data_IF_488175768279
#
_entry.id   IF_488175768279
#
_cell.length_a   1.000
_cell.length_b   1.000
_cell.length_c   1.000
_cell.angle_alpha   90.00
_cell.angle_beta   90.00
_cell.angle_gamma   90.00
#
_symmetry.space_group_name_H-M   'P 1'
#
loop_
_entity.id
_entity.type
_entity.pdbx_description
1 polymer ?
#
# COMPACT_ATOMS: atom_id res chain seq x y z
N UNK A 1 -69.12 -15.69 -41.75
CA UNK A 1 -68.75 -14.29 -41.21
C UNK A 1 -67.86 -14.75 -39.84
N UNK A 2 -67.81 -16.04 -39.17
CA UNK A 2 -66.97 -16.46 -37.98
C UNK A 2 -65.68 -16.29 -37.97
N UNK A 3 -65.00 -16.60 -39.14
CA UNK A 3 -63.72 -17.27 -39.01
C UNK A 3 -62.77 -16.00 -39.01
N UNK A 4 -63.53 -14.79 -39.51
CA UNK A 4 -62.56 -13.40 -39.62
C UNK A 4 -62.36 -13.00 -38.00
N UNK A 5 -63.52 -13.06 -37.44
CA UNK A 5 -63.94 -12.34 -36.13
C UNK A 5 -63.26 -13.28 -35.50
N UNK A 6 -62.66 -14.48 -35.46
CA UNK A 6 -61.72 -15.27 -34.55
C UNK A 6 -60.22 -14.59 -35.10
N UNK A 7 -60.10 -14.39 -36.11
CA UNK A 7 -58.75 -13.87 -36.56
C UNK A 7 -58.41 -12.50 -36.04
N UNK A 8 -59.30 -11.77 -35.89
CA UNK A 8 -59.09 -10.19 -35.51
C UNK A 8 -58.73 -10.47 -34.30
N UNK A 9 -60.15 -11.23 -33.52
CA UNK A 9 -59.43 -11.55 -32.14
C UNK A 9 -58.08 -11.68 -31.40
N UNK A 10 -57.82 -12.78 -32.07
CA UNK A 10 -56.20 -13.58 -32.13
C UNK A 10 -55.23 -12.61 -32.10
N UNK A 11 -55.00 -11.87 -33.34
CA UNK A 11 -54.11 -10.51 -33.39
C UNK A 11 -54.46 -9.49 -32.43
N UNK A 12 -55.63 -9.30 -31.56
CA UNK A 12 -55.35 -7.92 -30.53
C UNK A 12 -55.10 -8.52 -29.41
N UNK A 13 -55.03 -9.82 -29.16
CA UNK A 13 -54.80 -10.97 -27.63
C UNK A 13 -53.27 -11.00 -27.85
N UNK A 14 -52.51 -11.31 -29.11
CA UNK A 14 -50.99 -10.88 -29.23
C UNK A 14 -50.29 -9.54 -28.72
N UNK A 15 -50.98 -8.78 -28.88
CA UNK A 15 -50.67 -7.06 -29.10
C UNK A 15 -50.16 -6.79 -28.05
N UNK A 16 -51.32 -7.59 -26.77
CA UNK A 16 -51.14 -7.00 -25.26
C UNK A 16 -50.06 -7.75 -24.51
N UNK A 17 -50.08 -9.19 -24.69
CA UNK A 17 -49.01 -9.35 -23.75
C UNK A 17 -47.03 -9.47 -24.52
N UNK A 18 -46.78 -8.27 -25.58
CA UNK A 18 -45.43 -7.80 -25.85
C UNK A 18 -44.87 -6.61 -25.25
N UNK A 19 -45.44 -6.21 -23.82
CA UNK A 19 -44.83 -4.87 -23.25
C UNK A 19 -43.25 -5.57 -23.14
N UNK A 20 -42.19 -4.71 -23.25
CA UNK A 20 -40.87 -5.06 -23.11
C UNK A 20 -40.91 -4.80 -21.56
N UNK A 21 -40.25 -5.48 -20.44
CA UNK A 21 -40.01 -4.85 -19.17
C UNK A 21 -38.74 -4.32 -19.49
N UNK A 22 -39.09 -2.90 -19.20
CA UNK A 22 -37.95 -2.05 -18.93
C UNK A 22 -37.07 -2.59 -17.59
N UNK A 23 -35.80 -3.21 -18.15
CA UNK A 23 -34.87 -3.25 -16.72
C UNK A 23 -34.82 -1.88 -16.00
N UNK A 24 -35.19 -1.59 -14.89
CA UNK A 24 -34.71 -0.50 -14.32
C UNK A 24 -33.15 -0.74 -13.66
N UNK A 25 -32.01 0.02 -14.47
CA UNK A 25 -31.26 -0.18 -13.98
C UNK A 25 -30.60 0.84 -12.72
N UNK A 26 -31.03 0.40 -11.26
CA UNK A 26 -31.00 0.48 -10.17
C UNK A 26 -29.58 1.60 -10.38
N UNK A 27 -29.78 3.06 -9.81
CA UNK A 27 -28.72 3.90 -9.69
C UNK A 27 -27.84 3.74 -9.04
N UNK A 28 -26.20 4.63 -9.87
CA UNK A 28 -24.84 4.11 -9.43
C UNK A 28 -24.80 4.62 -8.02
N UNK A 29 -24.28 3.76 -6.87
CA UNK A 29 -23.84 4.34 -5.18
C UNK A 29 -22.88 4.37 -6.04
N UNK A 30 -22.52 5.87 -5.63
CA UNK A 30 -21.01 6.55 -6.08
C UNK A 30 -20.50 6.54 -4.77
N UNK A 31 -19.57 5.68 -4.16
CA UNK A 31 -18.33 5.99 -3.27
C UNK A 31 -17.71 7.40 -3.05
N UNK A 32 -17.45 7.45 -1.84
CA UNK A 32 -17.18 8.97 -1.73
C UNK A 32 -15.74 9.33 -2.27
N UNK A 33 -15.23 7.88 -2.30
CA UNK A 33 -13.75 7.96 -3.34
C UNK A 33 -13.87 7.62 -4.89
N UNK A 34 -14.91 8.05 -5.35
CA UNK A 34 -15.49 7.69 -6.37
C UNK A 34 -15.17 6.96 -7.50
N UNK A 35 -13.94 7.13 -7.78
CA UNK A 35 -13.47 6.16 -9.09
C UNK A 35 -12.33 5.15 -8.71
N UNK A 36 -11.79 4.87 -7.46
CA UNK A 36 -10.85 3.41 -6.80
C UNK A 36 -11.89 2.39 -6.73
N UNK A 37 -13.42 2.85 -6.15
CA UNK A 37 -14.07 1.88 -5.67
C UNK A 37 -15.74 2.05 -7.13
N UNK A 38 -16.00 0.80 -6.86
CA UNK A 38 -17.10 -0.11 -7.66
C UNK A 38 -18.39 -0.23 -6.65
N UNK A 39 -19.32 0.24 -6.60
CA UNK A 39 -20.35 -0.51 -5.38
C UNK A 39 -21.54 -1.38 -6.81
N UNK A 40 -21.64 -2.63 -6.16
CA UNK A 40 -22.50 -3.88 -7.10
C UNK A 40 -23.87 -4.03 -6.41
N UNK A 41 -24.83 -3.48 -6.20
CA UNK A 41 -25.76 -3.87 -5.32
C UNK A 41 -25.69 -5.57 -5.15
N UNK A 42 -26.05 -5.82 -3.46
CA UNK A 42 -26.58 -7.37 -3.22
C UNK A 42 -27.33 -7.40 -2.53
N UNK A 43 -27.92 -8.58 -2.14
CA UNK A 43 -28.38 -9.25 -1.01
C UNK A 43 -28.26 -8.44 0.20
N UNK A 44 -28.71 -7.95 1.20
CA UNK A 44 -28.57 -6.79 2.76
C UNK A 44 -27.49 -5.95 2.44
N UNK A 45 -26.90 -5.32 1.28
CA UNK A 45 -25.74 -4.31 1.02
C UNK A 45 -25.45 -4.24 -0.10
N UNK A 46 -23.86 -4.21 -0.60
CA UNK A 46 -23.74 -4.36 -1.27
C UNK A 46 -22.06 -4.75 -1.53
N UNK A 47 -21.24 -5.04 -2.99
CA UNK A 47 -20.30 -5.82 -3.19
C UNK A 47 -19.27 -4.13 -3.64
N UNK A 48 -18.34 -3.89 -2.35
CA UNK A 48 -17.53 -3.24 -3.13
C UNK A 48 -16.22 -3.86 -3.45
N UNK A 49 -15.92 -2.89 -4.98
CA UNK A 49 -14.39 -3.68 -5.93
C UNK A 49 -13.48 -2.48 -5.79
N UNK A 50 -12.35 -2.93 -5.50
CA UNK A 50 -11.54 -2.09 -5.34
C UNK A 50 -10.58 -2.13 -7.17
N UNK A 51 -10.63 -0.71 -7.86
CA UNK A 51 -9.95 -0.56 -8.76
C UNK A 51 -8.82 -1.59 -9.37
N UNK A 52 -7.64 -1.00 -8.39
CA UNK A 52 -6.56 -0.78 -8.33
C UNK A 52 -5.67 -2.49 -7.62
N UNK A 53 -7.01 -3.01 -7.05
CA UNK A 53 -6.23 -4.19 -6.38
C UNK A 53 -7.11 -5.33 -6.93
N UNK A 54 -8.14 -5.25 -7.66
CA UNK A 54 -8.96 -6.15 -7.94
C UNK A 54 -9.90 -6.63 -6.79
N UNK A 55 -9.31 -6.19 -5.19
CA UNK A 55 -10.41 -6.82 -4.11
C UNK A 55 -11.26 -6.26 -4.06
N UNK A 56 -12.51 -7.45 -3.65
CA UNK A 56 -14.26 -7.39 -3.79
C UNK A 56 -13.93 -7.89 -2.34
N UNK A 57 -14.72 -6.61 -1.70
CA UNK A 57 -15.42 -7.03 -0.43
C UNK A 57 -17.18 -6.67 -0.37
N UNK A 58 -17.26 -7.50 0.83
CA UNK A 58 -18.88 -7.54 0.69
C UNK A 58 -19.43 -6.29 2.35
N UNK A 59 -20.05 -5.26 1.69
CA UNK A 59 -20.34 -4.50 2.99
C UNK A 59 -22.05 -4.53 3.16
N UNK A 60 -22.43 -4.78 4.45
CA UNK A 60 -23.71 -4.50 4.75
C UNK A 60 -24.35 -3.25 5.62
N UNK A 61 -25.24 -3.33 5.65
CA UNK A 61 -25.83 -2.00 5.48
C UNK A 61 -26.72 -2.16 6.63
N UNK A 62 -26.65 -1.53 7.96
CA UNK A 62 -27.37 -1.90 9.44
C UNK A 62 -27.60 -0.72 10.12
N UNK A 63 -29.03 0.33 10.14
CA UNK A 63 -29.17 1.24 11.43
C UNK A 63 -28.31 2.43 10.64
N UNK A 64 -28.46 1.99 8.95
CA UNK A 64 -27.71 3.83 8.61
C UNK A 64 -25.69 3.21 8.67
N UNK A 65 -25.54 2.57 9.29
CA UNK A 65 -23.84 2.35 9.62
C UNK A 65 -23.30 1.01 8.52
N UNK A 66 -22.46 1.56 7.85
CA UNK A 66 -22.31 0.67 6.59
C UNK A 66 -20.53 -0.26 6.98
N UNK A 67 -20.83 -1.68 7.55
CA UNK A 67 -19.60 -2.00 7.67
C UNK A 67 -19.31 -3.21 6.82
N UNK A 68 -17.70 -3.14 6.03
CA UNK A 68 -17.43 -4.28 5.15
C UNK A 68 -16.41 -5.02 5.48
N UNK A 69 -17.02 -6.21 5.43
CA UNK A 69 -16.02 -7.61 5.72
C UNK A 69 -15.30 -7.69 4.51
N UNK A 70 -13.79 -7.78 4.75
CA UNK A 70 -13.19 -8.66 3.65
C UNK A 70 -13.41 -10.07 3.22
N UNK A 71 -13.64 -10.57 1.91
CA UNK A 71 -14.29 -11.58 1.81
C UNK A 71 -13.35 -12.87 2.21
N UNK A 72 -13.80 -14.21 2.40
CA UNK A 72 -13.44 -15.59 3.24
C UNK A 72 -11.62 -15.69 2.70
N UNK A 73 -11.86 -15.59 1.63
CA UNK A 73 -10.88 -15.72 0.46
C UNK A 73 -9.50 -14.95 0.97
N UNK A 74 -10.22 -13.86 0.89
CA UNK A 74 -9.08 -12.68 0.57
C UNK A 74 -8.39 -12.59 2.57
N UNK A 75 -9.17 -13.07 3.22
CA UNK A 75 -8.46 -13.70 4.62
C UNK A 75 -7.09 -14.56 4.68
N UNK A 76 -7.61 -15.33 3.74
CA UNK A 76 -7.03 -16.88 3.76
C UNK A 76 -5.72 -16.61 3.24
N UNK A 77 -5.36 -15.41 2.04
CA UNK A 77 -4.44 -15.04 1.26
C UNK A 77 -3.84 -14.62 2.37
N UNK A 78 -4.14 -13.22 3.77
CA UNK A 78 -3.28 -12.30 4.28
C UNK A 78 -3.20 -13.44 4.93
N UNK A 79 -3.65 -14.44 5.52
CA UNK A 79 -3.41 -15.44 6.75
C UNK A 79 -2.14 -16.20 6.41
N UNK A 80 -1.88 -16.58 4.99
CA UNK A 80 -0.84 -17.40 4.18
C UNK A 80 0.15 -16.86 4.14
N UNK A 81 -0.32 -15.03 3.76
CA UNK A 81 1.30 -14.33 4.20
C UNK A 81 1.79 -13.87 4.62
N UNK A 82 1.01 -13.72 5.75
CA UNK A 82 1.69 -13.71 7.24
C UNK A 82 2.23 -15.04 7.81
N UNK A 83 2.01 -15.89 7.60
CA UNK A 83 2.54 -17.12 8.07
C UNK A 83 4.19 -16.67 7.25
N UNK A 84 3.94 -17.22 6.09
CA UNK A 84 4.78 -17.11 4.92
C UNK A 84 5.81 -15.78 5.67
N UNK A 85 5.82 -14.63 5.67
CA UNK A 85 6.79 -13.51 6.38
C UNK A 85 7.31 -13.95 7.84
N UNK A 86 6.56 -14.73 8.54
CA UNK A 86 6.60 -14.82 9.90
C UNK A 86 7.70 -15.87 9.90
N UNK A 87 7.97 -16.82 8.71
CA UNK A 87 8.78 -17.65 8.71
C UNK A 87 10.06 -17.04 8.32
N UNK A 88 10.13 -16.22 7.53
CA UNK A 88 11.29 -15.73 6.55
C UNK A 88 11.71 -14.34 7.58
N UNK A 89 11.23 -14.05 8.94
CA UNK A 89 11.76 -13.19 9.38
C UNK A 89 12.79 -14.06 10.93
N UNK A 90 11.75 -15.07 10.76
CA UNK A 90 12.79 -15.71 11.81
C UNK A 90 14.23 -16.84 11.21
N UNK A 91 14.01 -16.84 10.23
CA UNK A 91 14.90 -17.55 9.31
C UNK A 91 16.34 -16.34 9.28
N UNK A 92 15.76 -14.97 9.33
CA UNK A 92 16.72 -13.84 8.91
C UNK A 92 17.27 -13.69 10.35
N UNK A 93 16.48 -13.74 11.15
CA UNK A 93 16.66 -13.51 12.81
C UNK A 93 17.67 -14.45 13.29
N UNK A 94 17.30 -15.77 12.95
CA UNK A 94 18.19 -17.07 13.00
C UNK A 94 19.92 -16.77 12.59
N UNK A 95 19.91 -16.09 11.42
CA UNK A 95 21.05 -16.12 10.45
C UNK A 95 21.49 -14.42 11.07
N UNK A 96 21.10 -14.10 11.39
CA UNK A 96 21.77 -12.42 12.02
C UNK A 96 22.28 -12.75 12.94
N UNK A 97 22.03 -13.92 14.27
CA UNK A 97 22.49 -14.33 15.45
C UNK A 97 23.61 -15.23 15.23
N UNK A 98 23.37 -16.19 14.03
CA UNK A 98 24.57 -17.11 13.52
C UNK A 98 25.83 -16.49 12.86
N UNK A 99 25.31 -15.34 12.18
CA UNK A 99 26.50 -14.59 12.06
C UNK A 99 27.41 -13.87 12.60
N UNK A 100 28.74 -14.21 12.42
CA UNK A 100 29.65 -13.59 13.11
C UNK A 100 29.67 -11.98 12.53
N UNK A 101 29.71 -11.59 14.22
CA UNK A 101 29.73 -9.36 13.70
C UNK A 101 30.75 -9.82 13.50
N UNK A 102 31.40 -9.01 12.27
CA UNK A 102 32.56 -8.45 12.09
C UNK A 102 33.14 -7.28 12.99
N UNK A 103 34.28 -7.35 13.30
CA UNK A 103 34.90 -6.33 14.42
C UNK A 103 34.54 -4.95 14.24
N UNK A 104 33.87 -4.63 13.14
CA UNK A 104 33.49 -3.10 12.54
C UNK A 104 32.00 -3.03 12.26
N UNK A 105 31.28 -3.69 12.90
CA UNK A 105 29.37 -3.50 13.34
C UNK A 105 29.76 -3.55 14.83
N UNK A 106 30.39 -3.21 15.46
CA UNK A 106 29.65 -2.29 16.58
C UNK A 106 29.64 -0.65 16.97
N UNK A 107 28.76 0.27 16.17
CA UNK A 107 28.49 1.42 16.68
C UNK A 107 28.32 1.18 18.25
N UNK A 108 29.09 2.04 19.17
CA UNK A 108 29.20 2.04 20.62
C UNK A 108 29.98 1.81 21.34
N UNK A 109 30.91 1.29 21.03
CA UNK A 109 32.33 1.33 22.24
C UNK A 109 32.65 2.06 21.80
N UNK A 110 32.93 3.85 22.63
CA UNK A 110 33.59 4.74 22.74
C UNK A 110 35.23 4.21 22.40
N UNK A 111 35.52 4.93 21.43
CA UNK A 111 37.23 4.52 21.14
C UNK A 111 37.55 4.85 22.51
N UNK A 112 38.46 3.72 22.40
CA UNK A 112 39.81 3.59 23.40
C UNK A 112 40.75 5.06 23.84
N UNK A 113 41.37 5.64 25.15
CA UNK A 113 41.75 6.60 25.50
C UNK A 113 42.78 6.59 24.40
N UNK A 114 43.48 5.68 24.19
CA UNK A 114 44.70 5.63 23.38
C UNK A 114 44.54 6.00 22.12
N UNK A 115 43.25 5.42 21.27
CA UNK A 115 42.85 5.96 19.89
C UNK A 115 42.10 7.18 19.69
N UNK A 116 41.82 7.75 20.93
CA UNK A 116 41.18 9.15 21.03
C UNK A 116 42.54 10.00 20.80
N UNK A 117 43.20 9.90 21.74
CA UNK A 117 44.23 10.53 21.39
C UNK A 117 45.12 10.56 20.77
N UNK A 118 45.60 9.43 19.84
CA UNK A 118 45.88 9.59 18.52
C UNK A 118 45.11 10.12 17.59
N UNK A 119 43.62 10.10 17.63
CA UNK A 119 43.10 11.07 16.79
C UNK A 119 43.73 12.36 16.87
N UNK A 120 43.40 12.69 17.92
CA UNK A 120 43.92 14.26 18.30
C UNK A 120 45.04 14.83 18.20
N UNK A 121 46.32 14.15 18.40
CA UNK A 121 47.82 13.89 17.94
C UNK A 121 48.11 14.58 16.36
N UNK A 122 46.81 13.29 15.56
CA UNK A 122 46.91 13.59 13.84
C UNK A 122 46.37 15.09 13.84
N UNK A 123 45.12 14.97 14.20
CA UNK A 123 44.43 16.76 13.80
C UNK A 123 45.38 17.59 14.93
N UNK A 124 45.83 17.93 15.57
CA UNK A 124 46.81 18.62 16.15
C UNK A 124 47.90 18.82 15.28
N UNK A 125 48.94 18.16 14.96
CA UNK A 125 49.45 17.89 13.63
C UNK A 125 49.07 18.58 12.50
N UNK A 126 48.32 18.22 11.64
CA UNK A 126 47.48 18.62 11.14
C UNK A 126 46.93 20.19 10.48
N UNK A 127 46.11 20.68 11.97
CA UNK A 127 46.10 21.94 12.02
C UNK A 127 47.33 23.15 12.05
N UNK A 128 48.26 22.55 12.87
CA UNK A 128 49.30 23.17 12.99
C UNK A 128 49.90 22.90 11.16
N UNK A 129 50.07 22.59 10.58
CA UNK A 129 50.73 22.16 9.02
C UNK A 129 49.55 23.18 8.41
N UNK A 130 48.36 23.13 8.53
CA UNK A 130 47.25 23.91 7.61
C UNK A 130 48.07 25.73 7.68
N UNK A 131 48.07 26.18 9.27
CA UNK A 131 48.50 27.24 10.21
C UNK A 131 49.41 27.63 9.68
N UNK A 132 50.42 26.97 8.93
CA UNK A 132 52.11 27.28 8.59
C UNK A 132 51.76 27.31 7.35
N UNK A 133 51.02 26.93 5.93
CA UNK A 133 50.45 26.80 4.69
C UNK A 133 49.91 28.33 4.56
N UNK A 134 48.93 28.68 5.80
CA UNK A 134 47.87 29.93 5.46
C UNK A 134 49.01 31.25 5.76
N UNK A 135 49.93 30.97 6.90
CA UNK A 135 50.71 31.65 7.22
C UNK A 135 51.91 32.40 5.96
N UNK A 136 52.71 31.37 5.57
CA UNK A 136 53.32 31.65 4.19
C UNK A 136 52.44 32.32 3.03
N UNK A 137 50.93 32.07 2.74
CA UNK A 137 50.70 32.77 2.07
C UNK A 137 49.74 33.89 2.13
N UNK A 138 49.66 34.21 3.74
CA UNK A 138 49.15 35.69 4.07
C UNK A 138 50.57 36.80 4.74
N UNK A 139 51.93 36.49 4.56
CA UNK A 139 52.00 37.04 4.44
C UNK A 139 52.84 38.39 3.84
N UNK A 140 51.87 39.55 3.50
CA UNK A 140 52.07 40.15 2.36
C UNK A 140 53.92 40.37 2.90
N UNK A 141 54.50 40.62 1.55
CA UNK A 141 55.85 41.01 1.34
C UNK A 141 56.30 42.21 2.30
N UNK A 142 57.66 42.44 2.92
CA UNK A 142 58.35 43.64 2.98
C UNK A 142 58.50 43.17 4.77
N UNK A 143 59.98 43.83 4.88
CA UNK A 143 61.07 44.14 3.54
C UNK A 143 62.52 43.92 4.29
N UNK A 144 63.49 43.39 3.65
CA UNK A 144 64.80 43.89 3.95
C UNK A 144 65.61 42.93 2.64
#
# INVERSE_FOLDING_TARGET
MGKAQHFFLAIVLVALFGAPAAAETPPPIIAPEGERFTLTPAEGGYVRLNKETGALSYCSVKDGVTACRLGAEERAAFEAEIDRLRKENAALKARAEAAPVPPTARPNIAPSEEEFERALSFTERFLRRIMRLFREETSPGGAL
#
